data_IF_765942621700
#
_entry.id   IF_765942621700
#
_cell.length_a   1.000
_cell.length_b   1.000
_cell.length_c   1.000
_cell.angle_alpha   90.00
_cell.angle_beta   90.00
_cell.angle_gamma   90.00
#
_symmetry.space_group_name_H-M   'P 1'
#
loop_
_entity.id
_entity.type
_entity.pdbx_description
1 polymer ?
#
# COMPACT_ATOMS: atom_id res chain seq x y z
N UNK A 1 -66.02 -30.94 11.05
CA UNK A 1 -64.79 -30.96 10.89
C UNK A 1 -64.51 -30.16 10.29
N UNK A 2 -64.12 -29.38 9.99
CA UNK A 2 -63.97 -27.93 9.15
C UNK A 2 -63.01 -27.77 8.40
N UNK A 3 -63.30 -27.61 7.38
CA UNK A 3 -62.27 -28.07 6.47
C UNK A 3 -61.71 -26.70 6.43
N UNK A 4 -62.64 -24.99 6.81
CA UNK A 4 -62.04 -23.88 7.46
C UNK A 4 -60.55 -23.53 8.00
N UNK A 5 -60.38 -24.28 8.56
CA UNK A 5 -59.48 -24.35 10.15
C UNK A 5 -58.64 -25.03 9.63
N UNK A 6 -58.43 -26.31 8.43
CA UNK A 6 -57.06 -27.27 8.02
C UNK A 6 -56.41 -25.77 6.25
N UNK A 7 -57.69 -25.11 5.94
CA UNK A 7 -57.33 -24.48 5.02
C UNK A 7 -56.51 -23.34 5.58
N UNK A 8 -57.29 -22.22 6.84
CA UNK A 8 -56.48 -21.59 7.29
C UNK A 8 -54.73 -21.54 7.89
N UNK A 9 -54.55 -23.34 8.42
CA UNK A 9 -53.37 -23.46 8.55
C UNK A 9 -51.98 -23.89 8.01
N UNK A 10 -52.49 -24.15 6.28
CA UNK A 10 -52.45 -24.23 5.17
C UNK A 10 -51.84 -23.28 4.63
N UNK A 11 -52.62 -21.99 4.35
CA UNK A 11 -52.34 -20.56 4.15
C UNK A 11 -51.18 -19.88 4.92
N UNK A 12 -51.30 -20.36 5.93
CA UNK A 12 -50.47 -19.76 7.37
C UNK A 12 -48.49 -20.43 7.59
N UNK A 13 -48.90 -21.88 6.80
CA UNK A 13 -47.44 -22.00 6.61
C UNK A 13 -46.84 -21.88 5.07
N UNK A 14 -47.81 -21.48 4.38
CA UNK A 14 -47.21 -21.13 3.25
C UNK A 14 -46.42 -19.89 3.55
N UNK A 15 -46.98 -18.84 4.28
CA UNK A 15 -46.61 -17.49 4.42
C UNK A 15 -44.74 -17.73 5.40
N UNK A 16 -44.72 -18.40 5.88
CA UNK A 16 -43.50 -19.18 7.06
C UNK A 16 -42.59 -19.30 5.95
N UNK A 17 -42.51 -20.05 4.52
CA UNK A 17 -42.03 -20.32 3.51
C UNK A 17 -41.13 -19.31 2.82
N UNK A 18 -42.03 -18.04 2.72
CA UNK A 18 -41.18 -17.19 1.80
C UNK A 18 -40.80 -16.21 2.54
N UNK A 19 -40.02 -16.36 3.60
CA UNK A 19 -39.25 -15.10 4.47
C UNK A 19 -37.85 -15.14 4.38
N UNK A 20 -37.14 -15.00 3.34
CA UNK A 20 -35.97 -14.71 2.76
C UNK A 20 -35.89 -13.30 2.95
N UNK A 21 -35.51 -12.75 4.00
CA UNK A 21 -34.63 -11.28 3.59
C UNK A 21 -33.44 -11.53 3.18
N UNK A 22 -33.49 -11.45 1.92
CA UNK A 22 -31.91 -10.99 1.22
C UNK A 22 -31.59 -10.12 0.90
N UNK A 23 -31.56 -8.64 1.91
CA UNK A 23 -31.12 -7.29 2.05
C UNK A 23 -29.60 -7.86 2.02
N UNK A 24 -28.30 -8.04 2.03
CA UNK A 24 -27.39 -7.54 1.68
C UNK A 24 -26.94 -7.68 0.44
N UNK A 25 -26.88 -6.25 -0.28
CA UNK A 25 -26.40 -6.31 -1.18
C UNK A 25 -24.56 -5.63 -1.15
N UNK A 26 -23.93 -6.86 -1.57
CA UNK A 26 -22.94 -7.14 -0.97
C UNK A 26 -22.23 -5.76 -1.77
N UNK A 27 -21.65 -4.30 -1.23
CA UNK A 27 -20.66 -3.73 -1.61
C UNK A 27 -19.78 -4.48 -2.37
N UNK A 28 -20.35 -4.62 -4.00
CA UNK A 28 -18.83 -4.90 -5.07
C UNK A 28 -17.66 -3.89 -4.90
N UNK A 29 -17.36 -4.66 -4.49
CA UNK A 29 -15.48 -3.64 -4.57
C UNK A 29 -15.31 -3.00 -3.44
N UNK A 30 -14.67 -1.88 -3.16
CA UNK A 30 -13.57 -1.13 -1.81
C UNK A 30 -14.45 -1.05 -0.73
N UNK A 31 -14.42 -1.17 0.38
CA UNK A 31 -14.94 -1.05 2.01
C UNK A 31 -15.93 -2.47 2.03
N UNK A 32 -15.95 -3.72 1.46
CA UNK A 32 -16.80 -4.81 1.96
C UNK A 32 -16.21 -5.74 2.35
N UNK A 33 -14.96 -5.83 2.80
CA UNK A 33 -14.01 -6.39 3.57
C UNK A 33 -13.43 -7.87 3.20
N UNK A 34 -13.63 -7.85 1.83
CA UNK A 34 -13.25 -9.12 0.96
C UNK A 34 -11.82 -8.75 -0.09
N UNK A 35 -11.11 -9.19 -0.39
CA UNK A 35 -9.94 -8.72 -1.27
C UNK A 35 -10.48 -8.62 -2.30
N UNK A 36 -11.14 -7.71 -3.56
CA UNK A 36 -11.01 -8.30 -4.91
C UNK A 36 -10.33 -8.18 -5.45
N UNK A 37 -10.12 -8.23 -6.83
CA UNK A 37 -9.58 -8.00 -8.33
C UNK A 37 -8.95 -6.61 -8.23
N UNK A 38 -7.57 -6.22 -8.25
CA UNK A 38 -7.31 -4.57 -8.30
C UNK A 38 -7.23 -4.37 -7.55
N UNK A 39 -7.90 -4.70 -5.93
CA UNK A 39 -7.30 -4.28 -4.19
C UNK A 39 -6.20 -4.55 -3.93
N UNK A 40 -5.31 -3.66 -3.29
CA UNK A 40 -4.03 -3.41 -2.17
C UNK A 40 -5.01 -4.19 -1.14
N UNK A 41 -5.47 -3.69 -0.47
CA UNK A 41 -6.70 -3.95 0.90
C UNK A 41 -7.74 -3.50 0.57
N UNK A 42 -8.57 -4.00 1.81
CA UNK A 42 -10.37 -3.87 2.05
C UNK A 42 -10.37 -3.67 3.61
N UNK A 43 -10.22 -2.95 4.19
CA UNK A 43 -10.31 -2.78 5.38
C UNK A 43 -8.84 -3.52 6.17
N UNK A 44 -9.25 -4.68 6.79
CA UNK A 44 -7.81 -5.57 7.08
C UNK A 44 -7.54 -6.60 6.53
N UNK A 45 -8.62 -7.15 5.28
CA UNK A 45 -8.15 -7.98 4.20
C UNK A 45 -6.55 -7.48 3.32
N UNK A 46 -5.89 -8.11 3.10
CA UNK A 46 -4.64 -8.02 2.04
C UNK A 46 -3.77 -8.29 2.94
N UNK A 47 -2.31 -8.24 2.80
CA UNK A 47 -1.14 -8.63 3.27
C UNK A 47 -0.53 -7.00 3.30
N UNK A 48 -0.56 -6.39 4.89
CA UNK A 48 -0.15 -4.87 5.03
C UNK A 48 1.30 -4.57 5.09
N UNK A 49 1.71 -3.85 3.97
CA UNK A 49 3.44 -4.11 3.40
C UNK A 49 4.32 -3.20 4.65
N UNK A 50 5.44 -3.90 5.03
CA UNK A 50 6.47 -3.01 6.05
C UNK A 50 7.25 -2.06 4.93
N UNK A 51 7.02 -0.82 5.46
CA UNK A 51 7.93 0.31 4.49
C UNK A 51 9.44 -0.02 4.10
N UNK A 52 9.95 -0.81 4.75
CA UNK A 52 11.59 -0.71 4.91
C UNK A 52 11.58 -2.10 3.68
N UNK A 53 10.22 -3.37 3.64
CA UNK A 53 10.48 -3.50 2.68
C UNK A 53 10.37 -3.02 1.00
N UNK A 54 9.10 -1.95 0.94
CA UNK A 54 9.73 -1.27 0.03
C UNK A 54 10.14 -0.41 -0.28
N UNK A 55 11.51 -0.38 0.72
CA UNK A 55 12.89 0.88 0.30
C UNK A 55 12.75 1.89 1.06
N UNK A 56 11.95 2.08 1.98
CA UNK A 56 12.31 3.33 2.54
C UNK A 56 12.48 3.02 4.25
N UNK A 57 13.64 3.84 4.72
CA UNK A 57 14.04 3.77 5.79
C UNK A 57 13.38 4.00 7.05
N UNK A 58 12.31 4.47 6.96
CA UNK A 58 11.51 4.52 8.39
C UNK A 58 9.93 4.67 8.06
N UNK A 59 9.07 4.31 9.39
CA UNK A 59 7.68 4.30 9.35
C UNK A 59 7.76 4.62 10.56
N UNK A 60 6.79 5.61 10.71
CA UNK A 60 6.06 6.39 11.21
C UNK A 60 4.90 6.61 12.32
N UNK A 61 4.23 5.12 11.78
CA UNK A 61 2.93 4.59 12.12
C UNK A 61 2.69 3.55 11.56
N UNK A 62 1.19 3.04 11.39
CA UNK A 62 0.55 1.64 11.04
C UNK A 62 0.79 2.24 9.63
N UNK A 63 1.02 1.32 8.65
CA UNK A 63 0.17 1.66 6.95
C UNK A 63 -1.45 1.34 7.55
N UNK A 64 -2.21 2.27 6.45
CA UNK A 64 -3.56 1.53 6.77
C UNK A 64 -4.29 1.42 5.21
N UNK A 65 -5.49 0.83 5.39
CA UNK A 65 -6.27 0.67 3.99
C UNK A 65 -7.33 1.95 3.87
N UNK A 66 -6.93 2.54 3.06
CA UNK A 66 -7.50 4.15 2.35
C UNK A 66 -8.69 3.69 1.58
N UNK A 67 -9.24 4.81 1.46
CA UNK A 67 -11.17 4.82 0.91
C UNK A 67 -11.04 3.85 -0.26
N UNK A 68 -9.76 4.21 -1.00
CA UNK A 68 -9.68 3.58 -2.22
C UNK A 68 -9.08 2.30 -2.93
N UNK A 69 -8.64 1.45 -1.76
CA UNK A 69 -8.33 0.20 -1.40
C UNK A 69 -7.11 0.04 -1.74
N UNK A 70 -6.28 1.32 -1.49
CA UNK A 70 -4.52 1.52 -1.43
C UNK A 70 -3.95 1.69 -0.10
N UNK A 71 -2.56 0.71 0.24
CA UNK A 71 -2.26 1.01 1.24
C UNK A 71 -1.87 2.55 1.12
N UNK A 72 -2.21 3.31 2.49
CA UNK A 72 -1.62 4.29 3.07
C UNK A 72 -0.18 4.50 3.62
N UNK A 73 0.79 5.19 1.96
CA UNK A 73 1.88 5.14 2.44
C UNK A 73 2.99 5.89 3.19
N UNK A 74 1.66 7.09 3.03
CA UNK A 74 2.01 8.41 4.28
C UNK A 74 2.94 8.68 4.97
N UNK A 75 3.07 7.05 6.30
CA UNK A 75 3.96 6.86 7.15
C UNK A 75 4.94 6.04 6.62
N UNK A 76 5.28 5.97 5.15
CA UNK A 76 6.41 5.71 4.82
C UNK A 76 7.26 6.88 4.72
N UNK A 77 8.78 6.87 5.61
CA UNK A 77 9.14 8.62 5.46
C UNK A 77 10.90 7.99 5.26
N UNK A 78 11.40 9.03 4.14
CA UNK A 78 12.85 9.05 3.87
C UNK A 78 13.28 7.52 2.67
N UNK A 79 13.99 7.82 1.60
CA UNK A 79 14.48 6.98 1.15
C UNK A 79 15.79 7.07 -0.14
N UNK A 80 16.57 6.45 -0.79
CA UNK A 80 16.64 6.69 -1.78
C UNK A 80 16.18 7.15 -3.04
N UNK A 81 16.55 7.54 -3.48
CA UNK A 81 16.08 8.80 -4.61
C UNK A 81 15.06 9.78 -4.24
N UNK A 82 14.85 10.24 -3.13
CA UNK A 82 14.46 11.46 -2.55
C UNK A 82 14.55 13.10 -2.79
N UNK A 83 15.81 12.99 -3.28
CA UNK A 83 16.84 13.89 -3.27
C UNK A 83 17.64 14.58 -2.16
N UNK A 84 16.94 13.60 -0.59
CA UNK A 84 17.40 14.16 0.47
C UNK A 84 18.64 13.31 0.98
N UNK A 85 19.90 13.64 1.02
CA UNK A 85 20.74 12.68 1.97
C UNK A 85 20.59 12.52 3.30
N UNK A 86 20.09 11.31 3.21
CA UNK A 86 19.90 10.47 4.32
C UNK A 86 21.13 9.36 4.93
N UNK A 87 21.99 10.53 5.49
CA UNK A 87 23.54 9.93 6.11
C UNK A 87 23.63 8.65 7.17
N UNK A 88 22.37 9.17 7.84
CA UNK A 88 21.75 8.36 8.82
C UNK A 88 21.96 6.30 8.29
N UNK A 89 21.29 6.50 6.92
CA UNK A 89 21.38 5.48 6.56
C UNK A 89 21.81 4.74 5.50
N UNK A 90 23.07 5.30 5.28
CA UNK A 90 24.40 5.46 4.65
C UNK A 90 24.22 5.78 2.81
N UNK A 91 23.57 7.02 2.59
CA UNK A 91 23.92 7.09 1.14
C UNK A 91 25.07 8.52 1.31
N UNK A 92 25.67 8.28 0.66
CA UNK A 92 26.55 9.16 0.45
C UNK A 92 26.43 10.75 -0.93
N UNK A 93 24.79 10.56 -1.36
CA UNK A 93 24.38 11.02 -2.16
C UNK A 93 23.36 10.83 -2.71
N UNK A 94 21.89 11.33 -2.71
CA UNK A 94 20.59 11.22 -3.42
C UNK A 94 20.50 12.03 -4.85
N UNK A 95 19.71 10.87 -6.07
CA UNK A 95 19.69 11.52 -7.36
C UNK A 95 21.53 12.83 -7.85
N UNK A 96 20.55 14.25 -8.07
CA UNK A 96 21.65 14.90 -8.15
C UNK A 96 22.48 15.89 -7.20
N UNK A 97 21.68 15.55 -5.95
CA UNK A 97 22.43 15.75 -4.60
C UNK A 97 23.76 15.03 -4.05
N UNK A 98 24.83 15.82 -4.93
CA UNK A 98 26.16 14.86 -4.72
C UNK A 98 26.54 15.69 -3.44
N UNK A 99 26.23 15.95 -2.32
CA UNK A 99 27.34 16.31 -1.18
C UNK A 99 27.97 17.86 -1.27
N UNK A 100 28.28 18.36 -2.62
CA UNK A 100 29.15 19.16 -3.09
C UNK A 100 30.10 18.20 -3.49
N UNK A 101 30.24 16.81 -3.81
CA UNK A 101 31.29 16.32 -3.86
C UNK A 101 31.79 16.42 -5.68
N UNK A 102 32.38 15.70 -6.12
CA UNK A 102 33.12 15.57 -7.83
C UNK A 102 34.48 14.88 -7.37
N UNK A 103 34.36 14.23 -8.67
CA UNK A 103 35.52 13.75 -8.71
C UNK A 103 37.03 13.90 -8.73
N UNK A 104 37.25 15.67 -8.59
CA UNK A 104 38.16 15.98 -7.88
C UNK A 104 38.37 16.02 -6.26
N UNK A 105 37.23 16.38 -5.68
CA UNK A 105 37.21 16.45 -4.13
C UNK A 105 37.13 14.97 -3.61
N UNK A 106 37.51 13.80 -4.36
CA UNK A 106 37.24 12.61 -4.09
C UNK A 106 39.18 12.13 -4.36
N UNK A 107 39.63 12.77 -4.91
CA UNK A 107 41.05 12.20 -5.18
C UNK A 107 40.88 11.71 -6.59
N UNK A 108 40.24 11.71 -7.48
CA UNK A 108 39.89 10.77 -8.79
C UNK A 108 39.85 11.37 -9.78
N UNK A 109 40.71 12.98 -9.78
CA UNK A 109 40.49 12.98 -11.12
C UNK A 109 39.88 14.01 -11.81
N UNK A 110 39.25 14.49 -12.86
CA UNK A 110 38.42 15.28 -13.51
C UNK A 110 37.11 14.43 -13.85
N UNK A 111 36.20 15.21 -14.48
CA UNK A 111 35.18 14.28 -15.42
C UNK A 111 33.57 14.62 -14.30
N UNK A 112 33.04 13.40 -14.73
CA UNK A 112 31.48 13.59 -13.73
C UNK A 112 30.97 12.54 -12.78
N UNK A 113 31.13 12.97 -11.80
CA UNK A 113 30.39 12.54 -10.42
C UNK A 113 28.84 12.37 -10.58
N UNK A 114 28.16 11.14 -10.45
CA UNK A 114 27.01 11.02 -10.36
C UNK A 114 26.54 9.82 -8.84
N UNK A 115 25.45 9.85 -8.80
CA UNK A 115 24.62 9.24 -7.74
C UNK A 115 24.31 8.06 -8.11
N UNK A 116 24.52 6.73 -8.28
CA UNK A 116 23.50 5.34 -8.32
C UNK A 116 22.25 5.23 -7.84
N UNK A 117 21.78 4.10 -8.41
CA UNK A 117 20.39 4.35 -7.88
C UNK A 117 20.27 3.78 -6.50
N UNK A 118 21.48 3.16 -5.92
CA UNK A 118 21.81 2.90 -4.74
C UNK A 118 21.94 4.05 -3.29
N UNK A 119 22.26 5.27 -3.75
CA UNK A 119 22.54 6.17 -3.12
C UNK A 119 23.96 6.03 -2.64
N UNK A 120 24.84 5.22 -3.57
CA UNK A 120 26.63 5.70 -3.62
C UNK A 120 26.63 6.49 -4.78
N UNK A 121 27.77 7.22 -4.59
CA UNK A 121 28.71 7.75 -6.03
C UNK A 121 28.72 6.99 -6.54
N UNK A 122 28.69 7.20 -7.71
CA UNK A 122 29.25 5.93 -9.30
C UNK A 122 30.42 7.22 -9.74
N UNK A 123 31.08 6.13 -9.83
CA UNK A 123 32.63 7.16 -10.32
C UNK A 123 33.42 6.44 -11.63
N UNK A 124 32.35 5.40 -12.28
CA UNK A 124 32.61 5.64 -13.78
C UNK A 124 32.86 6.60 -14.56
N UNK A 125 32.25 7.68 -14.38
CA UNK A 125 32.58 9.22 -15.07
C UNK A 125 33.63 9.58 -14.86
N UNK A 126 34.39 9.81 -13.47
CA UNK A 126 35.64 9.96 -13.32
C UNK A 126 36.98 9.97 -14.05
N UNK A 127 37.90 10.42 -14.79
CA UNK A 127 39.10 10.16 -15.12
C UNK A 127 39.92 10.94 -15.35
#
# INVERSE_FOLDING_TARGET
MNNRFLHMLLFSALVLLVACDNEANPKEGCGNGLLDLGEACDGTAGDTPDCMTLGYYQQVGPVTCNGDCQWDLSVCAQRCGDGIIQAAYGEDCDAENLAGNTCLSLALGGGTLSCSQNCRFDTTGCI
#
